data_IF_677811004755
#
_entry.id   IF_677811004755
#
_cell.length_a   1.000
_cell.length_b   1.000
_cell.length_c   1.000
_cell.angle_alpha   90.00
_cell.angle_beta   90.00
_cell.angle_gamma   90.00
#
_symmetry.space_group_name_H-M   'P 1'
#
loop_
_entity.id
_entity.type
_entity.pdbx_description
1 polymer ?
#
# COMPACT_ATOMS: atom_id res chain seq x y z
N UNK A 1 -24.04 65.16 28.46
CA UNK A 1 -24.40 64.32 28.16
C UNK A 1 -23.48 63.37 27.09
N UNK A 2 -23.45 62.19 26.95
CA UNK A 2 -23.05 60.77 25.92
C UNK A 2 -21.17 61.56 26.22
N UNK A 3 -19.99 60.31 26.05
CA UNK A 3 -20.40 58.90 26.47
C UNK A 3 -19.56 58.11 25.75
N UNK A 4 -18.49 58.45 26.52
CA UNK A 4 -17.31 57.31 26.13
C UNK A 4 -17.62 55.79 26.52
N UNK A 5 -17.51 55.08 25.43
CA UNK A 5 -18.41 53.98 25.40
C UNK A 5 -16.73 53.09 25.41
N UNK A 6 -16.28 52.21 26.49
CA UNK A 6 -15.21 51.09 26.39
C UNK A 6 -15.34 50.72 25.04
N UNK A 7 -14.19 50.56 24.56
CA UNK A 7 -13.73 49.73 23.14
C UNK A 7 -13.49 48.21 24.29
N UNK A 8 -14.17 47.03 23.11
CA UNK A 8 -14.09 45.85 23.37
C UNK A 8 -12.52 45.01 23.28
N UNK A 9 -12.09 44.48 24.28
CA UNK A 9 -10.60 43.60 23.97
C UNK A 9 -11.12 42.68 23.02
N UNK A 10 -10.07 42.49 22.18
CA UNK A 10 -10.08 41.53 20.83
C UNK A 10 -10.03 39.63 21.29
N UNK A 11 -11.06 39.71 21.72
CA UNK A 11 -11.53 38.22 22.34
C UNK A 11 -11.63 37.33 21.34
N UNK A 12 -10.52 36.34 21.46
CA UNK A 12 -9.99 35.46 19.95
C UNK A 12 -11.71 34.41 20.03
N UNK A 13 -12.42 34.08 19.23
CA UNK A 13 -13.23 32.80 19.34
C UNK A 13 -12.54 31.23 19.05
N UNK A 14 -13.04 31.02 19.74
CA UNK A 14 -12.57 29.21 20.14
C UNK A 14 -13.18 28.77 18.40
N UNK A 15 -12.18 28.31 17.73
CA UNK A 15 -11.73 27.41 16.66
C UNK A 15 -12.62 25.79 16.55
N UNK A 16 -13.10 25.41 17.60
CA UNK A 16 -14.46 24.67 17.98
C UNK A 16 -15.69 25.05 17.78
N UNK A 17 -15.79 25.86 18.39
CA UNK A 17 -17.13 26.14 19.01
C UNK A 17 -17.58 27.29 18.90
N UNK A 18 -16.65 28.55 18.28
CA UNK A 18 -17.11 30.37 18.60
C UNK A 18 -17.21 30.94 19.71
N UNK A 19 -17.07 29.95 20.84
CA UNK A 19 -17.20 31.05 22.34
C UNK A 19 -16.00 31.68 21.99
N UNK A 20 -15.82 32.68 23.18
CA UNK A 20 -14.46 33.31 23.97
C UNK A 20 -13.43 32.12 24.24
N UNK A 21 -12.07 32.15 23.79
CA UNK A 21 -10.73 31.32 23.65
C UNK A 21 -9.92 31.75 24.48
N UNK A 22 -9.41 31.41 25.62
CA UNK A 22 -7.78 31.89 26.00
C UNK A 22 -6.96 30.97 26.14
N UNK A 23 -7.09 29.37 25.50
CA UNK A 23 -6.12 28.56 25.58
C UNK A 23 -5.82 28.33 23.83
N UNK A 24 -4.42 28.17 23.81
CA UNK A 24 -3.99 28.07 22.39
C UNK A 24 -3.18 26.69 22.21
N UNK A 25 -3.04 25.87 20.97
CA UNK A 25 -2.59 24.83 21.23
C UNK A 25 -1.31 24.80 20.71
N UNK A 26 -0.10 24.38 21.87
CA UNK A 26 1.66 24.26 22.42
C UNK A 26 1.86 24.19 20.43
N UNK A 27 1.71 23.20 19.68
CA UNK A 27 2.03 23.38 18.61
C UNK A 27 2.03 24.38 17.44
N UNK A 28 1.06 25.11 17.78
CA UNK A 28 0.88 26.62 16.94
C UNK A 28 1.44 27.59 17.63
N UNK A 29 2.24 27.44 18.87
CA UNK A 29 2.88 28.64 19.66
C UNK A 29 4.36 28.80 19.40
N UNK A 30 4.54 27.28 18.73
CA UNK A 30 6.15 27.07 18.77
C UNK A 30 6.02 27.05 17.02
N UNK A 31 4.86 26.84 16.01
CA UNK A 31 5.18 27.20 15.03
C UNK A 31 4.55 28.70 14.49
N UNK A 32 4.93 29.89 15.40
CA UNK A 32 3.85 30.72 15.59
C UNK A 32 2.97 31.04 14.64
N UNK A 33 2.27 30.36 14.86
CA UNK A 33 0.93 30.64 13.62
C UNK A 33 -0.22 31.57 14.37
N UNK A 34 -1.07 32.04 13.43
CA UNK A 34 -1.81 33.14 14.16
C UNK A 34 -3.31 32.63 14.91
N UNK A 35 -3.26 33.29 15.89
CA UNK A 35 -4.13 32.76 17.40
C UNK A 35 -5.53 32.64 16.33
N UNK A 36 -5.66 33.36 15.90
CA UNK A 36 -7.41 33.32 15.10
C UNK A 36 -7.20 31.62 14.36
N UNK A 37 -8.03 31.25 14.48
CA UNK A 37 -8.44 29.90 13.89
C UNK A 37 -7.59 28.65 14.38
N UNK A 38 -6.64 29.41 16.10
CA UNK A 38 -6.18 28.22 16.95
C UNK A 38 -6.15 28.22 18.19
N UNK A 39 -7.41 29.18 18.51
CA UNK A 39 -7.51 29.33 20.05
C UNK A 39 -8.57 28.51 20.18
N UNK A 40 -9.08 28.04 21.73
CA UNK A 40 -9.79 26.98 22.46
C UNK A 40 -10.20 27.73 23.82
N UNK A 41 -11.28 27.63 23.98
CA UNK A 41 -12.11 27.82 25.24
C UNK A 41 -11.52 26.73 26.24
N UNK A 42 -11.60 25.37 25.80
CA UNK A 42 -11.29 24.16 26.97
C UNK A 42 -10.47 23.25 26.76
N UNK A 43 -9.89 22.25 27.49
CA UNK A 43 -9.23 21.16 26.53
C UNK A 43 -10.28 20.26 26.04
N UNK A 44 -11.22 20.18 26.66
CA UNK A 44 -12.10 19.49 25.83
C UNK A 44 -12.63 19.83 24.16
N UNK A 45 -13.03 20.76 24.01
CA UNK A 45 -12.58 21.61 22.83
C UNK A 45 -11.33 21.65 21.58
N UNK A 46 -10.34 21.45 22.87
CA UNK A 46 -8.91 21.00 21.97
C UNK A 46 -8.91 19.65 21.74
N UNK A 47 -9.17 19.15 22.92
CA UNK A 47 -9.40 17.42 22.05
C UNK A 47 -10.51 16.40 20.81
N UNK A 48 -11.48 17.76 20.82
CA UNK A 48 -12.81 16.90 20.15
C UNK A 48 -12.08 17.16 18.30
N UNK A 49 -11.55 18.53 18.74
CA UNK A 49 -10.93 19.12 17.44
C UNK A 49 -9.58 18.68 16.85
N UNK A 50 -9.04 18.25 17.17
CA UNK A 50 -7.72 17.66 16.94
C UNK A 50 -7.87 16.75 16.29
N UNK A 51 -8.65 16.06 15.30
CA UNK A 51 -8.65 15.12 14.18
C UNK A 51 -9.02 16.16 12.91
N UNK A 52 -9.07 17.27 13.06
CA UNK A 52 -9.25 18.52 11.87
C UNK A 52 -8.16 19.31 12.10
N UNK A 53 -8.06 19.92 13.20
CA UNK A 53 -7.15 20.94 14.04
C UNK A 53 -5.75 20.67 13.24
N UNK A 54 -5.01 19.31 13.48
CA UNK A 54 -3.74 18.78 13.08
C UNK A 54 -3.94 19.10 11.80
N UNK A 55 -4.22 19.14 10.78
CA UNK A 55 -4.11 19.60 9.31
C UNK A 55 -3.65 20.82 9.22
N UNK A 56 -3.90 22.20 10.12
CA UNK A 56 -3.08 23.29 10.00
C UNK A 56 -1.73 23.23 10.24
N UNK A 57 -1.40 22.60 10.96
CA UNK A 57 0.02 22.40 11.11
C UNK A 57 1.04 21.56 9.59
N UNK A 58 0.27 21.15 9.24
CA UNK A 58 0.45 20.41 7.93
C UNK A 58 0.98 21.59 7.34
N UNK A 59 -0.76 22.10 6.94
CA UNK A 59 -0.53 23.24 5.89
C UNK A 59 1.09 24.09 6.07
N UNK A 60 0.98 24.78 7.47
CA UNK A 60 2.18 25.72 7.81
C UNK A 60 3.62 25.12 7.99
N UNK A 61 3.52 23.84 7.58
CA UNK A 61 4.99 23.25 7.54
C UNK A 61 5.26 23.14 5.74
N UNK A 62 4.18 23.13 5.17
CA UNK A 62 4.50 23.45 3.41
C UNK A 62 4.36 24.69 3.09
N UNK A 63 4.30 25.82 3.62
CA UNK A 63 3.94 26.95 2.76
C UNK A 63 5.31 27.50 3.35
N UNK A 64 6.23 27.18 4.42
CA UNK A 64 7.86 28.12 4.89
C UNK A 64 8.44 28.06 3.18
N UNK A 65 8.46 29.70 2.40
CA UNK A 65 9.02 29.50 1.46
C UNK A 65 10.94 29.26 1.83
N UNK A 66 11.21 28.41 1.81
CA UNK A 66 12.89 28.22 1.68
C UNK A 66 13.32 27.23 0.65
N UNK A 67 13.98 27.85 -0.02
CA UNK A 67 14.67 27.46 -1.11
C UNK A 67 14.04 26.52 -2.34
N UNK A 68 13.62 27.18 -3.11
CA UNK A 68 14.16 27.08 -4.84
C UNK A 68 15.72 26.87 -4.70
N UNK A 69 16.68 26.08 -4.74
CA UNK A 69 17.61 25.43 -5.39
C UNK A 69 18.13 24.21 -5.25
N UNK A 70 18.68 23.73 -6.26
CA UNK A 70 19.43 21.89 -6.50
C UNK A 70 20.03 22.06 -5.14
N UNK A 71 19.48 21.34 -4.30
CA UNK A 71 19.85 20.84 -2.88
C UNK A 71 19.91 19.62 -2.48
N UNK A 72 21.18 19.13 -1.70
CA UNK A 72 21.16 17.76 -1.76
C UNK A 72 19.87 16.74 -0.96
N UNK A 73 19.37 16.28 -1.63
CA UNK A 73 18.69 15.30 -0.52
C UNK A 73 19.75 14.84 0.89
N UNK A 74 18.86 15.08 1.81
CA UNK A 74 20.11 15.11 3.50
C UNK A 74 20.77 14.29 3.50
N UNK A 75 21.76 13.96 4.61
CA UNK A 75 22.18 12.65 5.05
C UNK A 75 21.16 11.40 5.13
N UNK A 76 21.22 10.58 4.26
CA UNK A 76 20.87 9.16 4.43
C UNK A 76 20.17 8.60 3.41
N UNK A 77 19.86 9.57 2.26
CA UNK A 77 18.77 9.31 0.92
C UNK A 77 19.81 8.90 0.38
N UNK A 78 19.99 7.83 -0.59
CA UNK A 78 20.75 6.72 -1.10
C UNK A 78 20.42 6.57 -1.91
N UNK A 79 20.49 5.51 -3.04
CA UNK A 79 19.72 4.54 -4.53
C UNK A 79 20.03 3.17 -3.58
N UNK A 80 18.94 2.33 -3.80
CA UNK A 80 18.68 1.05 -2.87
C UNK A 80 19.59 -0.14 -3.94
N UNK A 81 20.57 -0.65 -3.45
CA UNK A 81 21.06 -1.61 -4.47
C UNK A 81 21.25 -2.93 -3.38
N UNK A 82 21.39 -4.23 -4.37
CA UNK A 82 21.41 -5.59 -3.79
C UNK A 82 20.94 -5.86 -2.70
N UNK A 83 19.00 -5.76 -3.23
CA UNK A 83 17.74 -6.07 -2.50
C UNK A 83 18.36 -5.24 -0.99
N UNK A 84 18.19 -3.99 -1.10
CA UNK A 84 18.08 -3.11 0.25
C UNK A 84 19.62 -3.52 1.01
N UNK A 85 20.47 -4.38 0.76
CA UNK A 85 21.68 -4.77 2.01
C UNK A 85 22.84 -3.70 1.57
N UNK A 86 22.53 -2.81 0.44
CA UNK A 86 23.79 -1.68 0.11
C UNK A 86 22.58 -0.34 -0.80
N UNK A 87 23.52 0.18 -0.35
CA UNK A 87 23.16 1.91 -0.96
C UNK A 87 24.48 2.66 -1.71
N UNK A 88 23.98 3.63 -2.59
CA UNK A 88 24.78 4.14 -3.42
C UNK A 88 24.40 5.87 -3.59
N UNK A 89 25.11 7.10 -3.45
CA UNK A 89 24.85 8.25 -3.59
C UNK A 89 24.74 8.67 -4.93
N UNK A 90 25.34 7.50 -5.79
CA UNK A 90 25.33 7.50 -7.31
C UNK A 90 23.99 6.84 -8.35
N UNK A 91 23.30 7.40 -9.00
CA UNK A 91 22.73 6.77 -9.61
C UNK A 91 22.97 5.25 -10.30
N UNK A 92 22.51 4.24 -9.88
CA UNK A 92 22.59 3.20 -10.76
C UNK A 92 22.30 2.99 -12.39
N UNK A 93 23.72 2.54 -12.73
CA UNK A 93 23.74 1.96 -14.27
C UNK A 93 22.80 1.19 -14.67
N UNK A 94 21.68 1.33 -15.30
CA UNK A 94 21.03 0.12 -16.12
C UNK A 94 20.03 0.62 -17.09
N UNK A 95 20.01 -0.32 -18.32
CA UNK A 95 19.18 -0.23 -19.38
C UNK A 95 17.39 0.37 -18.81
N UNK A 96 17.05 1.02 -18.76
CA UNK A 96 15.43 1.51 -18.47
C UNK A 96 14.73 1.08 -19.45
N UNK A 97 13.53 0.39 -19.59
CA UNK A 97 12.76 0.02 -20.55
C UNK A 97 11.97 0.86 -20.83
N UNK A 98 11.69 2.13 -19.44
CA UNK A 98 10.60 2.61 -20.25
C UNK A 98 11.27 4.42 -19.46
N UNK A 99 10.20 4.90 -19.13
CA UNK A 99 10.58 6.52 -18.68
C UNK A 99 10.65 6.48 -17.33
N UNK A 100 10.70 5.61 -16.38
CA UNK A 100 10.72 5.92 -15.18
C UNK A 100 12.25 5.78 -14.66
N UNK A 101 12.83 5.69 -13.54
CA UNK A 101 13.83 5.71 -12.70
C UNK A 101 14.20 5.45 -11.51
N UNK A 102 14.69 4.70 -10.82
CA UNK A 102 14.54 4.97 -9.03
C UNK A 102 15.51 6.58 -8.67
N UNK A 103 14.41 7.13 -7.66
CA UNK A 103 14.94 7.95 -6.66
C UNK A 103 15.85 8.01 -5.13
N UNK A 104 16.50 7.99 -4.58
CA UNK A 104 17.27 8.11 -3.14
C UNK A 104 15.96 7.63 -2.15
N UNK A 105 16.18 6.76 -1.49
CA UNK A 105 15.59 6.50 -0.47
C UNK A 105 15.78 6.44 1.12
N UNK A 106 14.45 6.95 1.55
CA UNK A 106 15.09 7.26 3.09
C UNK A 106 15.61 6.03 4.11
N UNK A 107 15.98 6.49 5.06
CA UNK A 107 16.21 5.58 6.08
C UNK A 107 15.25 4.89 6.44
N UNK A 108 15.46 2.94 6.85
CA UNK A 108 14.34 2.62 7.21
C UNK A 108 14.04 2.76 8.44
N UNK A 109 12.39 2.41 8.45
CA UNK A 109 11.52 3.20 9.77
C UNK A 109 11.27 2.21 10.85
N UNK A 110 11.56 2.60 11.98
CA UNK A 110 11.69 2.18 13.26
C UNK A 110 10.26 1.54 13.78
N UNK A 111 10.48 -0.20 14.12
CA UNK A 111 8.96 -0.23 14.54
C UNK A 111 9.59 -0.62 15.75
N UNK A 112 7.92 -0.22 17.10
CA UNK A 112 8.31 -0.11 18.41
C UNK A 112 8.62 -1.53 18.81
N UNK A 113 9.45 -1.96 19.97
CA UNK A 113 9.35 -2.84 20.40
C UNK A 113 8.35 -3.62 21.20
N UNK A 114 7.15 -3.06 21.03
CA UNK A 114 6.23 -3.83 21.99
C UNK A 114 5.24 -4.40 20.98
N UNK A 115 5.70 -4.05 19.54
CA UNK A 115 5.11 -4.87 18.14
C UNK A 115 5.19 -6.44 18.02
N UNK A 116 4.39 -7.06 17.87
CA UNK A 116 4.78 -8.63 17.23
C UNK A 116 5.66 -8.57 16.30
N UNK A 117 7.01 -9.85 16.33
CA UNK A 117 7.79 -9.36 15.26
C UNK A 117 7.69 -10.68 14.02
N UNK A 118 7.48 -10.75 12.81
CA UNK A 118 8.14 -11.67 12.54
C UNK A 118 9.33 -12.36 12.39
N UNK A 119 10.06 -13.48 12.14
CA UNK A 119 11.36 -13.91 12.42
C UNK A 119 12.34 -13.41 11.84
N UNK A 120 12.19 -12.53 10.37
CA UNK A 120 13.15 -11.71 9.67
C UNK A 120 13.22 -10.72 9.95
N UNK A 121 12.38 -10.05 11.02
CA UNK A 121 12.26 -8.53 11.40
C UNK A 121 13.55 -7.46 11.30
N UNK A 122 14.46 -8.32 12.35
CA UNK A 122 15.82 -8.09 12.29
C UNK A 122 17.09 -8.17 11.76
N UNK A 123 16.97 -9.71 11.43
CA UNK A 123 18.78 -9.97 10.41
C UNK A 123 17.70 -9.92 8.90
N UNK A 124 16.81 -10.27 8.46
CA UNK A 124 15.99 -9.72 7.12
C UNK A 124 15.60 -11.08 6.48
N UNK A 125 16.23 -12.16 7.16
CA UNK A 125 16.10 -13.40 6.43
C UNK A 125 14.77 -13.92 7.30
N UNK A 126 13.88 -14.73 6.16
CA UNK A 126 13.07 -15.72 6.49
C UNK A 126 13.40 -17.34 6.86
N UNK A 127 13.47 -17.58 8.24
CA UNK A 127 14.16 -18.74 8.54
C UNK A 127 13.18 -20.24 8.78
N UNK A 128 11.82 -19.56 9.15
CA UNK A 128 10.80 -20.50 9.20
C UNK A 128 10.32 -21.10 7.64
N UNK A 129 10.03 -20.09 6.68
CA UNK A 129 9.41 -20.33 5.14
C UNK A 129 9.87 -21.47 4.64
N UNK A 130 11.36 -20.92 4.33
CA UNK A 130 11.58 -22.10 3.68
C UNK A 130 12.41 -23.69 3.79
N UNK A 131 11.84 -23.69 5.30
CA UNK A 131 11.82 -25.02 5.99
C UNK A 131 10.74 -25.62 6.34
N UNK A 132 9.37 -25.11 6.04
CA UNK A 132 8.31 -25.39 6.58
C UNK A 132 7.61 -26.83 5.61
N UNK A 133 6.45 -27.10 6.07
CA UNK A 133 6.23 -28.39 5.75
C UNK A 133 4.85 -28.00 4.43
N UNK A 134 4.66 -26.82 5.24
CA UNK A 134 3.69 -25.44 4.21
C UNK A 134 4.13 -25.18 2.70
N UNK A 135 5.36 -25.21 2.42
CA UNK A 135 5.94 -24.87 1.40
C UNK A 135 5.67 -25.89 0.15
N UNK A 136 4.81 -27.39 0.59
CA UNK A 136 4.70 -28.17 -0.17
C UNK A 136 2.98 -28.48 -0.12
N UNK A 137 2.39 -28.51 1.18
CA UNK A 137 1.00 -28.81 1.73
C UNK A 137 0.48 -27.35 1.66
N UNK A 138 -0.85 -27.24 1.48
CA UNK A 138 -1.75 -26.55 1.73
C UNK A 138 -2.68 -26.42 2.41
N UNK A 139 -2.48 -25.64 3.55
CA UNK A 139 -3.12 -25.82 5.36
C UNK A 139 -4.57 -25.69 4.79
N UNK A 140 -5.42 -26.41 5.65
CA UNK A 140 -6.48 -26.61 5.84
C UNK A 140 -6.17 -25.44 7.71
N UNK A 141 -6.98 -24.13 7.68
CA UNK A 141 -7.17 -23.63 8.89
C UNK A 141 -7.51 -23.51 9.89
N UNK A 142 -7.39 -23.93 10.93
CA UNK A 142 -8.27 -24.38 11.97
C UNK A 142 -9.41 -22.93 12.71
N UNK A 143 -10.24 -22.83 12.89
CA UNK A 143 -11.10 -21.68 13.48
C UNK A 143 -10.90 -20.49 13.99
N UNK A 144 -9.76 -20.81 14.76
CA UNK A 144 -8.88 -19.79 15.29
C UNK A 144 -8.37 -18.96 14.75
N UNK A 145 -7.38 -19.95 13.93
CA UNK A 145 -6.41 -19.56 12.94
C UNK A 145 -7.11 -18.55 11.75
N UNK A 146 -8.40 -19.08 10.85
CA UNK A 146 -9.09 -17.88 10.23
C UNK A 146 -9.97 -16.68 10.60
N UNK A 147 -10.45 -16.53 12.85
CA UNK A 147 -10.43 -15.30 13.08
C UNK A 147 -9.35 -14.41 13.20
N UNK A 148 -7.97 -14.93 13.04
CA UNK A 148 -6.79 -14.23 13.61
C UNK A 148 -6.61 -13.52 11.75
N UNK A 149 -6.91 -14.66 10.87
CA UNK A 149 -6.78 -13.95 8.84
C UNK A 149 -8.06 -13.00 9.29
N UNK A 150 -9.19 -13.59 9.54
CA UNK A 150 -10.36 -12.00 9.60
C UNK A 150 -9.73 -11.11 9.93
N UNK A 151 -9.55 -10.43 11.07
CA UNK A 151 -9.01 -9.51 11.66
C UNK A 151 -8.12 -8.83 11.26
N UNK A 152 -6.91 -9.74 10.85
CA UNK A 152 -5.47 -9.41 10.39
C UNK A 152 -5.40 -8.25 8.72
N UNK A 153 -6.76 -9.06 8.20
CA UNK A 153 -6.74 -8.82 6.78
C UNK A 153 -7.82 -7.84 6.40
N UNK A 154 -8.61 -7.81 7.53
CA UNK A 154 -9.27 -6.01 7.99
C UNK A 154 -8.56 -4.88 7.80
N UNK A 155 -7.31 -5.29 9.26
CA UNK A 155 -6.45 -4.12 9.41
C UNK A 155 -5.67 -3.73 7.88
N UNK A 156 -5.22 -4.29 7.15
CA UNK A 156 -4.40 -4.80 5.97
C UNK A 156 -5.60 -3.88 5.61
N UNK A 157 -6.46 -4.18 4.85
CA UNK A 157 -7.23 -3.49 4.20
C UNK A 157 -7.67 -1.80 4.69
N UNK A 158 -8.01 -1.39 6.29
CA UNK A 158 -7.97 -0.47 6.82
C UNK A 158 -6.79 0.79 6.33
N UNK A 159 -4.89 -0.29 6.49
CA UNK A 159 -3.99 0.49 6.19
C UNK A 159 -3.79 0.96 4.70
N UNK A 160 -4.21 -0.02 3.40
CA UNK A 160 -4.08 0.30 1.71
C UNK A 160 -5.29 1.63 1.84
N UNK A 161 -6.36 1.67 2.56
CA UNK A 161 -7.46 2.79 2.65
C UNK A 161 -6.73 3.88 3.24
N UNK A 162 -5.97 4.15 3.88
CA UNK A 162 -5.24 5.12 4.45
C UNK A 162 -4.25 5.47 3.61
N UNK A 163 -3.24 4.93 2.97
CA UNK A 163 -2.31 4.92 1.61
C UNK A 163 -3.39 5.63 0.23
N UNK A 164 -4.21 5.12 0.40
CA UNK A 164 -5.56 5.65 -0.71
C UNK A 164 -5.60 7.06 -1.24
N UNK A 165 -6.22 7.19 0.56
CA UNK A 165 -6.62 8.81 0.68
C UNK A 165 -5.52 10.00 0.01
N UNK A 166 -4.12 9.45 0.33
CA UNK A 166 -3.05 10.90 0.13
C UNK A 166 -2.70 10.62 -1.35
N UNK A 167 -3.27 9.62 -2.31
CA UNK A 167 -2.79 9.08 -3.86
C UNK A 167 -3.26 10.85 -4.38
N UNK A 168 -1.98 11.64 -4.69
CA UNK A 168 -2.36 12.68 -5.78
C UNK A 168 -1.40 13.23 -6.33
N UNK A 169 -1.11 14.14 -7.41
CA UNK A 169 -0.19 14.50 -7.85
C UNK A 169 0.88 14.88 -6.92
N UNK A 170 2.43 15.37 -6.90
CA UNK A 170 3.12 15.59 -6.07
C UNK A 170 3.20 15.00 -4.82
N UNK A 171 2.83 13.87 -4.25
CA UNK A 171 2.79 13.58 -2.88
C UNK A 171 3.99 11.97 -3.55
N UNK A 172 4.92 12.11 -2.42
CA UNK A 172 6.03 10.97 -3.37
C UNK A 172 5.93 9.40 -2.59
N UNK A 173 6.15 8.54 -3.49
CA UNK A 173 6.02 7.41 -2.66
C UNK A 173 6.34 6.98 -1.21
N UNK A 174 7.37 7.77 -1.17
CA UNK A 174 8.44 7.87 -0.05
C UNK A 174 7.19 8.12 1.44
N UNK A 175 6.46 9.02 1.19
CA UNK A 175 5.25 9.45 1.82
C UNK A 175 4.03 8.28 1.38
N UNK A 176 3.80 7.93 1.49
CA UNK A 176 3.13 6.73 0.88
C UNK A 176 3.56 5.60 1.86
N UNK A 177 4.65 5.12 2.03
CA UNK A 177 5.35 4.16 2.78
C UNK A 177 5.31 4.40 4.39
N UNK A 178 5.71 5.93 4.13
CA UNK A 178 5.36 6.65 5.51
C UNK A 178 3.75 6.35 6.03
N UNK A 179 2.75 6.54 5.39
CA UNK A 179 1.00 6.47 6.17
C UNK A 179 0.97 5.21 6.25
N UNK A 180 1.14 4.34 5.52
CA UNK A 180 1.23 2.89 5.39
C UNK A 180 2.03 2.66 6.81
N UNK A 181 3.27 2.50 7.02
CA UNK A 181 3.89 2.40 8.19
C UNK A 181 3.24 2.89 9.33
N UNK A 182 2.88 4.31 9.39
CA UNK A 182 2.44 4.48 10.41
C UNK A 182 0.86 4.19 10.80
N UNK A 183 0.24 3.30 9.93
CA UNK A 183 -1.41 3.04 9.81
C UNK A 183 -1.24 1.44 10.83
N UNK A 184 -0.24 0.80 10.24
CA UNK A 184 0.27 -0.57 10.18
C UNK A 184 0.53 -0.29 11.94
N UNK A 185 1.58 0.20 12.30
CA UNK A 185 1.82 0.32 13.66
C UNK A 185 0.87 1.10 14.79
N UNK A 186 0.17 2.06 14.20
CA UNK A 186 -0.72 2.25 15.15
C UNK A 186 -2.08 1.00 15.01
N UNK A 187 -2.66 -0.41 14.41
CA UNK A 187 -3.05 -0.80 14.36
C UNK A 187 -2.89 -2.05 15.36
N UNK A 188 -1.31 -2.11 16.01
CA UNK A 188 -0.92 -3.08 16.28
C UNK A 188 0.36 -3.92 15.36
N UNK A 189 0.35 -3.81 14.68
CA UNK A 189 0.88 -4.49 13.56
C UNK A 189 1.80 -4.34 12.82
N UNK A 190 2.78 -5.03 12.15
CA UNK A 190 4.26 -5.34 12.10
C UNK A 190 3.90 -5.17 10.50
N UNK A 191 4.58 -3.73 9.25
CA UNK A 191 4.37 -3.76 8.16
C UNK A 191 5.27 -5.50 7.88
N UNK A 192 4.94 -6.39 6.86
CA UNK A 192 5.40 -7.73 6.59
C UNK A 192 6.58 -7.04 5.43
N UNK A 193 6.46 -6.29 4.80
CA UNK A 193 7.67 -6.21 3.35
C UNK A 193 8.80 -6.25 3.95
N UNK A 194 8.59 -4.89 5.48
CA UNK A 194 9.90 -4.25 6.36
C UNK A 194 11.12 -5.39 6.29
N UNK A 195 12.11 -5.38 5.99
CA UNK A 195 13.43 -6.26 6.12
C UNK A 195 12.92 -7.63 5.50
N UNK A 196 11.97 -7.84 5.02
CA UNK A 196 11.75 -9.05 4.64
C UNK A 196 12.75 -10.04 3.12
N UNK A 197 13.50 -10.12 3.08
CA UNK A 197 14.52 -10.65 2.34
C UNK A 197 15.64 -9.15 1.95
N UNK A 198 15.54 -8.72 3.47
CA UNK A 198 16.49 -7.22 3.36
C UNK A 198 15.27 -6.04 2.72
N UNK A 199 14.48 -6.15 2.15
CA UNK A 199 13.04 -5.11 1.62
C UNK A 199 13.18 -3.93 2.42
N UNK A 200 13.38 -2.73 1.95
CA UNK A 200 13.77 -1.48 2.70
C UNK A 200 12.90 -1.08 3.32
N UNK A 201 11.52 -1.03 3.22
CA UNK A 201 10.09 -0.49 3.12
C UNK A 201 9.22 -0.93 3.69
N UNK A 202 7.83 -0.18 4.29
CA UNK A 202 6.99 -0.89 4.54
C UNK A 202 6.02 -1.81 3.71
N UNK A 203 5.80 -1.00 2.56
CA UNK A 203 4.57 -1.50 1.65
C UNK A 203 5.44 -1.20 0.07
N UNK A 204 4.97 -1.96 -0.99
CA UNK A 204 5.42 -1.43 -2.47
C UNK A 204 4.87 -0.16 -2.93
N UNK A 205 5.28 0.32 -4.08
CA UNK A 205 4.44 1.27 -4.46
C UNK A 205 5.83 0.93 -6.16
N UNK A 206 4.42 0.51 -6.88
CA UNK A 206 4.65 0.02 -8.12
C UNK A 206 4.09 1.30 -9.26
N UNK A 207 4.92 2.37 -9.74
CA UNK A 207 4.05 3.07 -10.56
C UNK A 207 4.34 2.60 -12.22
N UNK A 208 3.65 2.92 -13.20
CA UNK A 208 3.39 2.94 -14.36
C UNK A 208 3.64 1.15 -14.96
N UNK A 209 5.55 1.34 -15.51
CA UNK A 209 5.97 0.30 -16.28
C UNK A 209 6.19 -0.70 -14.63
N UNK A 210 6.46 -0.37 -13.53
CA UNK A 210 6.62 -1.61 -12.83
C UNK A 210 5.46 -2.39 -12.81
N UNK A 211 5.81 -3.38 -12.20
CA UNK A 211 4.93 -4.53 -12.56
C UNK A 211 4.47 -4.69 -11.01
N UNK A 212 5.57 -5.11 -10.22
CA UNK A 212 5.37 -5.24 -8.78
C UNK A 212 7.00 -4.66 -8.05
N UNK A 213 6.94 -4.95 -6.53
CA UNK A 213 7.95 -4.67 -6.08
C UNK A 213 8.77 -3.57 -5.86
N UNK A 214 8.07 -2.69 -6.33
CA UNK A 214 9.03 -0.83 -6.34
C UNK A 214 9.20 -0.68 -5.20
N UNK A 215 10.20 0.15 -5.03
CA UNK A 215 10.45 0.48 -3.60
C UNK A 215 10.05 1.97 -3.59
N UNK A 216 9.21 1.90 -2.17
CA UNK A 216 8.83 3.90 -2.14
C UNK A 216 10.17 4.41 -1.65
N UNK A 217 10.60 5.75 -2.71
CA UNK A 217 11.58 6.70 -3.19
C UNK A 217 10.97 7.96 -2.78
N UNK A 218 11.84 9.03 -3.45
CA UNK A 218 11.35 10.55 -3.57
C UNK A 218 10.67 10.84 -4.57
N UNK A 219 10.20 9.59 -5.46
CA UNK A 219 9.60 10.21 -6.57
C UNK A 219 8.14 10.76 -6.87
N UNK A 220 8.11 11.81 -7.08
CA UNK A 220 6.95 12.58 -6.88
C UNK A 220 6.00 11.81 -8.08
N UNK A 221 4.71 11.52 -7.52
CA UNK A 221 3.55 11.10 -8.33
C UNK A 221 3.15 12.27 -9.57
N UNK A 222 3.01 11.76 -10.65
CA UNK A 222 2.74 13.05 -12.24
C UNK A 222 1.28 12.19 -12.17
N UNK A 223 0.69 13.80 -12.58
CA UNK A 223 -0.64 13.62 -13.17
C UNK A 223 -0.66 12.84 -14.24
N UNK A 224 -1.66 11.84 -14.38
CA UNK A 224 -1.48 10.89 -15.49
C UNK A 224 -0.81 9.13 -15.00
N UNK A 225 -0.51 9.02 -13.85
CA UNK A 225 0.54 8.20 -13.78
C UNK A 225 -0.68 6.73 -13.18
N UNK A 226 -0.44 5.91 -12.76
CA UNK A 226 -1.09 4.72 -12.48
C UNK A 226 -0.29 4.37 -11.51
N UNK A 227 0.03 4.12 -9.93
CA UNK A 227 0.60 3.64 -8.84
C UNK A 227 -0.47 2.19 -8.08
N UNK A 228 0.12 1.32 -8.19
CA UNK A 228 0.00 0.08 -6.95
C UNK A 228 0.49 0.71 -6.11
N UNK A 229 -0.36 0.02 -4.70
CA UNK A 229 0.38 -0.09 -3.56
C UNK A 229 -0.26 -1.08 -2.98
N UNK A 230 0.85 -1.99 -2.60
CA UNK A 230 0.73 -3.21 -1.92
C UNK A 230 1.23 -3.53 -0.73
N UNK A 231 0.21 -3.96 0.06
CA UNK A 231 0.16 -3.97 1.82
C UNK A 231 0.12 -5.13 2.29
N UNK A 232 0.71 -5.40 3.07
CA UNK A 232 0.84 -6.60 4.12
C UNK A 232 1.14 -6.11 5.50
N UNK A 233 0.28 -6.90 6.25
CA UNK A 233 0.49 -6.82 8.06
C UNK A 233 0.50 -7.79 8.59
N UNK A 234 1.16 -7.84 9.47
CA UNK A 234 1.78 -9.45 10.36
C UNK A 234 0.81 -9.02 11.50
N UNK A 235 0.07 -9.42 12.05
CA UNK A 235 -0.63 -9.23 13.20
C UNK A 235 -1.34 -10.22 13.72
N UNK A 236 -1.33 -11.05 15.36
CA UNK A 236 -1.68 -11.95 16.05
C UNK A 236 -0.86 -13.09 15.23
N UNK A 237 0.26 -13.00 14.60
CA UNK A 237 0.61 -14.04 14.18
C UNK A 237 0.50 -14.54 12.80
N UNK A 238 -0.36 -13.56 12.13
CA UNK A 238 -0.01 -14.22 10.41
C UNK A 238 -0.40 -12.92 9.69
N UNK A 239 -0.74 -12.83 8.83
CA UNK A 239 -0.92 -11.68 7.57
C UNK A 239 -1.43 -11.73 6.79
N UNK A 240 -1.85 -10.83 6.99
CA UNK A 240 -3.19 -10.36 5.88
C UNK A 240 -2.49 -9.05 4.56
N UNK A 241 -2.43 -9.64 3.48
CA UNK A 241 -1.95 -9.27 2.24
C UNK A 241 -3.42 -8.66 0.74
N UNK A 242 -3.32 -7.58 0.43
CA UNK A 242 -3.91 -6.95 -0.60
C UNK A 242 -2.87 -5.93 -1.29
N UNK A 243 -3.41 -5.71 -2.58
CA UNK A 243 -3.16 -4.70 -3.41
C UNK A 243 -4.27 -4.15 -4.43
N UNK A 244 -4.00 -2.46 -4.41
CA UNK A 244 -4.96 -1.67 -5.93
C UNK A 244 -3.92 -0.94 -6.66
N UNK A 245 -4.77 -0.98 -7.64
CA UNK A 245 -4.24 0.35 -8.89
C UNK A 245 -5.16 1.36 -9.08
N UNK A 246 -4.23 2.07 -7.76
CA UNK A 246 -4.59 3.72 -8.45
C UNK A 246 -4.54 4.89 -9.14
N UNK A 247 -5.48 5.57 -9.48
CA UNK A 247 -4.67 6.83 -10.61
C UNK A 247 -4.99 7.96 -10.13
N UNK A 248 -3.75 8.51 -10.72
CA UNK A 248 -3.12 9.83 -9.94
C UNK A 248 -3.57 11.19 -11.00
N UNK A 249 -4.95 11.40 -10.07
CA UNK A 249 -5.51 12.51 -10.91
C UNK A 249 -5.98 12.44 -12.46
N UNK A 250 -5.61 12.94 -13.64
CA UNK A 250 -6.51 12.61 -14.61
C UNK A 250 -5.32 11.79 -15.63
N UNK A 251 -6.33 10.31 -15.67
CA UNK A 251 -5.32 9.45 -16.45
C UNK A 251 -6.18 9.29 -17.79
N UNK A 252 -5.39 8.77 -18.74
CA UNK A 252 -5.43 8.24 -20.20
C UNK A 252 -6.44 7.66 -20.34
N UNK A 253 -7.68 6.91 -21.64
CA UNK A 253 -8.32 6.52 -21.70
C UNK A 253 -7.54 4.77 -21.25
N UNK A 254 -6.59 4.49 -22.18
CA UNK A 254 -5.68 3.53 -22.15
C UNK A 254 -5.27 2.68 -20.81
N UNK A 255 -4.83 3.38 -20.09
CA UNK A 255 -4.71 3.30 -18.43
C UNK A 255 -5.57 3.10 -17.49
N UNK A 256 -6.95 3.62 -18.13
CA UNK A 256 -8.25 3.81 -17.43
C UNK A 256 -8.57 1.70 -17.94
N UNK A 257 -8.59 1.36 -19.18
CA UNK A 257 -8.97 0.19 -19.66
C UNK A 257 -8.11 -1.09 -18.84
N UNK A 258 -6.84 -0.54 -18.86
CA UNK A 258 -6.08 -1.64 -18.19
C UNK A 258 -6.23 -1.43 -17.08
N UNK A 259 -6.61 -1.23 -15.68
CA UNK A 259 -6.76 -0.94 -14.80
C UNK A 259 -8.01 -1.58 -14.17
N UNK A 260 -8.81 -1.24 -15.11
CA UNK A 260 -10.64 -1.65 -15.01
C UNK A 260 -10.20 -3.40 -15.43
N UNK A 261 -9.53 -3.99 -16.68
CA UNK A 261 -9.25 -5.12 -16.78
C UNK A 261 -8.90 -6.09 -16.03
N UNK A 262 -7.36 -5.49 -15.03
CA UNK A 262 -7.14 -6.09 -14.12
C UNK A 262 -8.09 -6.35 -12.61
N UNK A 263 -8.79 -5.38 -12.45
CA UNK A 263 -9.83 -5.54 -11.45
C UNK A 263 -10.41 -6.70 -11.51
N UNK A 264 -11.01 -6.68 -13.02
CA UNK A 264 -12.26 -7.77 -13.75
C UNK A 264 -11.31 -8.73 -13.97
N UNK A 265 -10.22 -9.24 -14.12
CA UNK A 265 -9.50 -10.23 -14.24
C UNK A 265 -9.63 -11.23 -12.56
N UNK A 266 -9.17 -10.31 -11.64
CA UNK A 266 -9.23 -10.62 -10.03
C UNK A 266 -10.69 -11.22 -9.86
N UNK A 267 -11.90 -10.33 -9.92
CA UNK A 267 -12.98 -10.41 -9.74
C UNK A 267 -13.76 -11.55 -10.58
N UNK A 268 -13.14 -11.95 -11.58
CA UNK A 268 -13.76 -13.15 -12.84
C UNK A 268 -12.67 -14.82 -12.06
N UNK A 269 -12.05 -14.38 -11.69
CA UNK A 269 -11.07 -15.66 -11.03
C UNK A 269 -11.73 -15.77 -9.45
N UNK A 270 -11.91 -14.99 -8.82
CA UNK A 270 -12.65 -14.87 -7.17
C UNK A 270 -14.05 -15.27 -7.60
N UNK A 271 -14.54 -15.20 -8.71
CA UNK A 271 -15.71 -16.06 -9.08
C UNK A 271 -16.18 -17.27 -9.03
N UNK A 272 -15.19 -18.12 -9.36
CA UNK A 272 -14.85 -19.48 -9.39
C UNK A 272 -14.49 -20.29 -8.23
N UNK A 273 -13.92 -19.61 -7.34
CA UNK A 273 -13.51 -19.98 -6.05
C UNK A 273 -14.30 -20.89 -5.07
N UNK A 274 -14.45 -22.04 -4.89
CA UNK A 274 -15.05 -22.44 -4.13
C UNK A 274 -14.32 -24.14 -3.67
N UNK A 275 -14.72 -25.51 -3.26
CA UNK A 275 -14.17 -26.70 -3.02
C UNK A 275 -14.51 -27.38 -4.27
N UNK A 276 -13.23 -28.45 -4.83
CA UNK A 276 -13.13 -28.91 -6.09
C UNK A 276 -12.66 -28.17 -7.17
N UNK A 277 -12.21 -27.23 -6.95
CA UNK A 277 -12.07 -26.15 -8.30
C UNK A 277 -10.15 -26.12 -8.13
N UNK A 278 -9.42 -26.80 -9.36
CA UNK A 278 -8.63 -26.74 -9.03
C UNK A 278 -7.53 -25.63 -9.35
N UNK A 279 -6.42 -25.13 -8.65
CA UNK A 279 -5.55 -24.01 -8.26
C UNK A 279 -5.30 -23.08 -9.81
N UNK A 280 -4.89 -24.38 -10.89
CA UNK A 280 -4.66 -23.89 -12.19
C UNK A 280 -5.97 -23.08 -12.85
N UNK A 281 -7.21 -23.60 -12.71
CA UNK A 281 -7.89 -23.05 -13.53
C UNK A 281 -7.88 -21.30 -13.60
N UNK A 282 -7.49 -20.67 -11.89
CA UNK A 282 -7.61 -19.45 -12.04
C UNK A 282 -6.79 -19.12 -13.22
N UNK A 283 -5.63 -19.17 -13.72
CA UNK A 283 -4.39 -18.78 -14.47
C UNK A 283 -5.32 -18.72 -15.72
N UNK A 284 -6.68 -19.78 -16.32
CA UNK A 284 -6.99 -19.79 -17.44
C UNK A 284 -8.26 -18.59 -17.55
N UNK A 285 -8.99 -18.31 -16.48
CA UNK A 285 -9.82 -17.37 -16.16
C UNK A 285 -9.67 -15.90 -16.59
N UNK A 286 -8.02 -15.41 -15.71
CA UNK A 286 -7.27 -14.21 -15.83
C UNK A 286 -7.03 -13.95 -17.55
N UNK A 287 -6.35 -15.00 -18.04
CA UNK A 287 -5.31 -15.00 -19.43
C UNK A 287 -6.91 -14.92 -20.36
N UNK A 288 -7.67 -15.70 -20.22
CA UNK A 288 -8.77 -15.22 -21.48
C UNK A 288 -9.31 -13.93 -21.07
N UNK A 289 -9.82 -13.36 -20.13
CA UNK A 289 -10.36 -11.98 -19.90
C UNK A 289 -8.96 -11.31 -20.36
N UNK A 290 -8.00 -11.24 -20.36
CA UNK A 290 -6.93 -10.22 -20.70
C UNK A 290 -6.76 -10.27 -22.07
N UNK A 291 -6.61 -11.28 -22.44
CA UNK A 291 -6.08 -11.65 -23.79
C UNK A 291 -7.13 -11.23 -24.67
N UNK A 292 -8.53 -11.23 -24.07
CA UNK A 292 -9.79 -10.74 -25.15
C UNK A 292 -10.04 -9.12 -24.82
N UNK A 293 -8.90 -8.17 -23.68
CA UNK A 293 -8.99 -7.18 -23.78
C UNK A 293 -8.23 -6.64 -24.72
N UNK A 294 -7.03 -7.06 -25.03
CA UNK A 294 -5.89 -7.00 -25.87
C UNK A 294 -4.35 -6.38 -24.99
N UNK A 295 -4.72 -7.16 -23.49
CA UNK A 295 -3.48 -7.30 -22.54
C UNK A 295 -2.95 -8.74 -22.41
N UNK A 296 -1.48 -8.64 -21.94
CA UNK A 296 -0.80 -9.77 -21.66
C UNK A 296 -0.87 -9.96 -20.46
N UNK A 297 -0.20 -10.86 -19.31
CA UNK A 297 -0.42 -11.84 -18.10
C UNK A 297 0.75 -12.18 -17.66
N UNK A 298 1.24 -11.63 -16.80
CA UNK A 298 2.72 -11.52 -16.06
C UNK A 298 3.01 -13.17 -15.74
N UNK A 299 4.43 -13.57 -15.72
CA UNK A 299 4.24 -15.05 -15.51
C UNK A 299 5.31 -15.24 -14.52
N UNK A 300 6.25 -14.25 -14.05
CA UNK A 300 7.31 -14.67 -13.21
C UNK A 300 7.39 -14.63 -11.72
N UNK A 301 5.68 -13.97 -11.54
CA UNK A 301 5.00 -13.89 -10.12
C UNK A 301 3.70 -14.39 -9.91
N UNK A 302 3.30 -14.72 -9.05
CA UNK A 302 2.20 -15.54 -8.70
C UNK A 302 1.29 -15.43 -7.57
N UNK A 303 -0.02 -16.03 -7.36
CA UNK A 303 -0.48 -16.06 -6.24
C UNK A 303 0.02 -17.30 -5.23
N UNK A 304 0.12 -16.57 -3.67
CA UNK A 304 0.51 -17.88 -2.51
C UNK A 304 -0.42 -18.11 -1.69
N UNK A 305 0.27 -19.26 -0.80
CA UNK A 305 -0.73 -19.31 0.04
C UNK A 305 0.01 -18.43 1.16
N UNK A 306 -1.28 -18.20 2.18
CA UNK A 306 -0.58 -17.25 3.30
C UNK A 306 -1.62 -17.59 4.50
N UNK A 307 -0.75 -16.97 5.92
CA UNK A 307 -1.06 -17.49 7.08
C UNK A 307 -0.47 -17.19 8.17
N UNK A 308 0.22 -18.03 8.58
CA UNK A 308 1.41 -17.71 9.98
C UNK A 308 2.66 -17.90 9.27
N UNK A 309 2.62 -18.24 7.64
CA UNK A 309 4.02 -17.57 7.25
C UNK A 309 3.16 -17.03 6.03
N UNK A 310 4.23 -15.68 5.35
CA UNK A 310 3.99 -14.55 4.45
C UNK A 310 3.67 -15.01 2.92
N UNK A 311 4.63 -16.24 3.01
CA UNK A 311 4.99 -17.09 1.61
C UNK A 311 4.76 -18.40 1.62
N UNK A 312 3.62 -19.40 1.39
CA UNK A 312 4.03 -20.98 1.32
C UNK A 312 3.15 -20.94 -0.06
N UNK A 313 2.81 -22.38 -0.22
CA UNK A 313 1.82 -23.30 -0.66
C UNK A 313 -0.08 -22.79 -0.73
N UNK A 314 -0.75 -22.66 -1.55
CA UNK A 314 0.20 -23.22 -3.26
C UNK A 314 0.80 -22.06 -3.66
N UNK A 315 1.27 -22.24 -4.91
CA UNK A 315 1.80 -21.56 -6.16
C UNK A 315 0.68 -20.93 -6.65
N UNK A 316 -0.13 -19.74 -7.01
CA UNK A 316 -1.15 -19.72 -8.11
C UNK A 316 -0.94 -18.74 -9.27
N UNK A 317 -0.31 -19.27 -10.21
CA UNK A 317 0.26 -18.30 -11.66
C UNK A 317 -1.30 -17.97 -11.92
N UNK A 318 -1.09 -16.88 -12.78
CA UNK A 318 -2.28 -16.14 -13.31
C UNK A 318 -2.33 -16.29 -14.86
N UNK A 319 -1.12 -17.09 -15.75
CA UNK A 319 -1.47 -17.76 -16.58
C UNK A 319 -2.31 -18.53 -17.02
N UNK A 320 -2.44 -19.11 -18.30
CA UNK A 320 -2.67 -19.91 -18.86
C UNK A 320 -2.20 -21.30 -19.31
N UNK A 321 -2.91 -22.46 -19.41
CA UNK A 321 -1.72 -23.67 -19.08
C UNK A 321 -0.73 -23.88 -18.26
N UNK A 322 -1.14 -23.18 -16.69
CA UNK A 322 -0.03 -23.50 -15.83
C UNK A 322 -0.05 -24.74 -15.43
N UNK A 323 0.64 -24.68 -14.46
CA UNK A 323 0.88 -26.45 -13.80
C UNK A 323 0.68 -26.53 -12.33
N UNK A 324 0.28 -25.46 -12.13
CA UNK A 324 -0.39 -25.93 -10.37
C UNK A 324 -0.87 -26.80 -10.07
N UNK A 325 -0.69 -27.15 -9.14
CA UNK A 325 -1.13 -28.51 -8.58
C UNK A 325 -1.87 -28.20 -7.15
N UNK A 326 -3.14 -29.10 -6.83
CA UNK A 326 -4.10 -28.97 -5.71
C UNK A 326 -5.37 -28.49 -6.28
N UNK A 327 -6.13 -28.75 -5.32
CA UNK A 327 -7.52 -28.52 -5.64
C UNK A 327 -8.06 -27.90 -4.18
N UNK A 328 -9.09 -27.06 -4.29
CA UNK A 328 -9.45 -25.93 -3.43
C UNK A 328 -10.39 -26.93 -2.33
N UNK A 329 -9.90 -26.45 -0.93
CA UNK A 329 -11.07 -27.14 0.21
C UNK A 329 -10.92 -25.75 1.02
N UNK A 330 -12.47 -26.37 1.63
CA UNK A 330 -12.75 -25.07 3.00
C UNK A 330 -11.74 -25.24 3.87
N UNK A 331 -10.87 -23.95 4.31
CA UNK A 331 -10.85 -23.08 5.49
C UNK A 331 -9.25 -22.73 5.01
N UNK A 332 -8.95 -23.82 3.28
CA UNK A 332 -7.59 -22.33 2.99
C UNK A 332 -7.51 -21.12 2.78
N UNK A 333 -6.47 -20.48 2.68
CA UNK A 333 -6.15 -19.12 2.54
C UNK A 333 -5.20 -18.73 1.87
N UNK A 334 -5.51 -18.13 0.75
CA UNK A 334 -4.49 -17.68 -0.25
C UNK A 334 -5.01 -16.57 -0.97
N UNK A 335 -3.77 -15.84 -1.94
CA UNK A 335 -3.78 -14.16 -2.74
C UNK A 335 -3.94 -14.91 -4.06
N UNK A 336 -4.75 -13.77 -4.51
CA UNK A 336 -4.56 -14.12 -6.14
C UNK A 336 -4.32 -12.29 -6.52
N UNK A 337 -3.24 -12.05 -7.26
CA UNK A 337 -2.94 -10.89 -7.42
C UNK A 337 -2.70 -10.56 -8.94
N UNK A 338 -3.10 -10.98 -10.21
CA UNK A 338 -3.09 -10.81 -11.50
C UNK A 338 -2.13 -9.76 -11.54
N UNK A 339 -0.91 -9.62 -12.41
CA UNK A 339 -0.06 -8.57 -12.49
C UNK A 339 -0.61 -8.27 -14.43
N UNK A 340 -1.05 -7.50 -14.91
CA UNK A 340 -1.22 -7.18 -16.44
C UNK A 340 -0.60 -6.41 -17.03
N UNK A 341 -0.13 -6.61 -18.07
CA UNK A 341 0.47 -5.44 -18.68
C UNK A 341 -0.04 -5.07 -19.88
N UNK A 342 -0.19 -3.45 -20.59
CA UNK A 342 -0.21 -3.13 -21.69
C UNK A 342 0.78 -3.63 -23.16
N UNK A 343 1.44 -4.02 -23.01
CA UNK A 343 2.69 -4.55 -23.71
C UNK A 343 2.61 -5.89 -23.65
N UNK A 344 4.12 -6.31 -23.55
CA UNK A 344 4.56 -7.85 -23.27
C UNK A 344 4.49 -8.38 -21.91
N UNK A 345 4.51 -9.52 -21.78
CA UNK A 345 4.18 -10.36 -20.16
C UNK A 345 5.94 -10.39 -19.39
N UNK A 346 6.79 -10.01 -20.48
CA UNK A 346 8.13 -9.95 -20.27
C UNK A 346 8.67 -9.20 -19.03
N UNK A 347 8.98 -9.16 -18.46
CA UNK A 347 9.75 -8.15 -17.46
C UNK A 347 11.06 -8.10 -16.74
N UNK A 348 11.53 -7.14 -16.85
CA UNK A 348 13.34 -7.19 -16.24
C UNK A 348 13.35 -6.25 -14.81
N UNK A 349 14.22 -7.16 -14.21
CA UNK A 349 14.66 -6.76 -12.91
C UNK A 349 15.66 -5.77 -12.63
N UNK A 350 15.03 -4.33 -11.83
CA UNK A 350 16.57 -3.28 -12.06
C UNK A 350 17.53 -3.94 -11.25
N UNK A 351 18.54 -3.00 -10.58
CA UNK A 351 20.39 -3.35 -9.63
C UNK A 351 19.47 -2.98 -8.63
N UNK A 352 18.23 -2.76 -7.89
CA UNK A 352 17.80 -2.82 -6.55
C UNK A 352 17.50 -4.47 -6.19
N UNK A 353 17.19 -4.83 -6.90
CA UNK A 353 16.65 -6.49 -7.06
C UNK A 353 15.66 -6.76 -6.84
N UNK A 354 15.00 -5.94 -6.54
CA UNK A 354 13.58 -6.11 -6.07
C UNK A 354 12.47 -5.96 -7.34
N UNK A 355 12.81 -4.75 -7.47
CA UNK A 355 11.59 -3.21 -8.53
C UNK A 355 11.44 -4.19 -10.17
N UNK A 356 10.30 -4.75 -10.57
CA UNK A 356 10.13 -5.72 -11.84
C UNK A 356 9.52 -5.03 -12.24
N UNK A 357 10.37 -4.51 -14.16
CA UNK A 357 9.30 -3.90 -14.91
C UNK A 357 9.60 -4.62 -16.13
N UNK A 358 8.39 -3.95 -17.29
CA UNK A 358 8.18 -4.30 -18.49
C UNK A 358 9.09 -4.36 -19.03
N UNK A 359 9.35 -5.44 -20.51
CA UNK A 359 10.63 -5.34 -20.64
C UNK A 359 10.45 -4.01 -22.01
N UNK A 360 9.22 -3.53 -22.07
CA UNK A 360 8.88 -3.18 -23.28
C UNK A 360 8.62 -1.47 -22.80
N UNK A 361 8.77 -1.24 -21.22
CA UNK A 361 8.46 0.06 -21.04
C UNK A 361 6.54 0.09 -21.18
N UNK A 362 6.08 -0.55 -21.45
CA UNK A 362 4.44 -0.12 -21.28
C UNK A 362 4.02 -0.57 -20.10
N UNK A 363 3.06 0.50 -19.48
CA UNK A 363 2.16 0.25 -18.08
C UNK A 363 1.87 -0.99 -17.49
N UNK A 364 2.14 -1.27 -16.53
CA UNK A 364 1.03 -2.51 -15.72
C UNK A 364 0.35 -2.20 -14.81
N UNK A 365 -0.58 -2.80 -14.66
CA UNK A 365 -1.60 -2.92 -12.98
C UNK A 365 -1.57 -3.84 -12.32
N UNK A 366 -2.04 -4.32 -11.48
CA UNK A 366 -2.43 -5.22 -10.51
C UNK A 366 -3.36 -4.67 -9.37
N UNK A 367 -4.18 -5.96 -8.86
CA UNK A 367 -5.05 -6.06 -8.13
C UNK A 367 -4.79 -7.50 -7.32
N UNK A 368 -4.92 -7.11 -6.21
CA UNK A 368 -5.26 -8.45 -5.16
C UNK A 368 -5.93 -8.75 -3.63
N UNK A 369 -6.24 -9.65 -3.86
CA UNK A 369 -7.00 -10.20 -2.54
C UNK A 369 -6.38 -11.67 -1.77
N UNK A 370 -6.27 -11.20 -0.45
CA UNK A 370 -6.46 -12.71 0.41
C UNK A 370 -7.90 -13.22 0.46
N UNK A 371 -8.22 -14.47 0.41
CA UNK A 371 -9.11 -15.31 0.37
C UNK A 371 -9.16 -16.21 1.12
N UNK A 372 -10.39 -16.75 1.94
CA UNK A 372 -10.43 -17.92 2.61
C UNK A 372 -11.93 -18.97 1.77
N UNK A 373 -11.68 -20.02 1.45
CA UNK A 373 -12.34 -20.92 0.33
C UNK A 373 -13.54 -21.67 1.91
N UNK A 374 -14.80 -21.16 1.59
CA UNK A 374 -15.59 -21.61 2.66
C UNK A 374 -16.14 -22.65 2.52
N UNK A 375 -17.30 -23.10 2.39
CA UNK A 375 -17.76 -24.89 2.32
C UNK A 375 -17.95 -24.89 0.81
N UNK A 376 -18.99 -23.59 0.73
CA UNK A 376 -19.67 -23.48 -0.31
C UNK A 376 -19.06 -22.13 -1.40
N UNK A 377 -18.11 -21.74 -1.31
CA UNK A 377 -17.90 -20.59 -2.52
C UNK A 377 -16.41 -19.78 -1.44
N UNK A 378 -16.24 -18.61 -1.21
CA UNK A 378 -15.54 -18.13 -0.71
C UNK A 378 -15.70 -16.56 -0.17
N UNK A 379 -14.97 -16.52 0.84
CA UNK A 379 -14.70 -15.37 1.43
C UNK A 379 -13.61 -14.14 1.32
N UNK A 380 -13.79 -13.09 0.99
CA UNK A 380 -12.78 -12.17 0.30
C UNK A 380 -12.38 -11.44 1.71
N UNK A 381 -11.54 -11.97 2.36
CA UNK A 381 -11.04 -11.42 3.70
C UNK A 381 -10.41 -9.90 3.43
N UNK A 382 -10.00 -9.35 2.66
CA UNK A 382 -9.55 -7.80 2.04
C UNK A 382 -10.47 -7.50 1.45
N UNK A 383 -11.51 -7.74 1.33
CA UNK A 383 -12.76 -6.76 0.96
C UNK A 383 -13.19 -5.55 1.19
N UNK A 384 -13.75 -5.03 0.11
CA UNK A 384 -13.43 -3.21 0.65
C UNK A 384 -14.48 -2.98 1.78
N UNK A 385 -14.16 -2.03 2.55
CA UNK A 385 -15.27 -1.78 3.88
C UNK A 385 -16.05 -0.42 3.24
N UNK A 386 -17.47 -0.57 3.82
CA UNK A 386 -18.14 1.08 3.54
C UNK A 386 -17.57 2.02 3.99
N UNK A 387 -16.08 2.29 4.55
CA UNK A 387 -15.43 3.40 4.85
C UNK A 387 -14.18 3.15 3.69
N UNK A 388 -13.82 2.38 3.03
CA UNK A 388 -13.29 2.28 2.32
C UNK A 388 -13.78 3.47 1.19
N UNK A 389 -12.47 4.62 0.56
CA UNK A 389 -12.42 5.51 -0.28
C UNK A 389 -12.70 5.53 -1.67
N UNK A 390 -13.76 6.14 -2.02
CA UNK A 390 -14.91 5.74 -3.38
C UNK A 390 -13.62 6.56 -4.70
N UNK A 391 -12.63 5.85 -5.00
CA UNK A 391 -11.78 5.79 -5.99
C UNK A 391 -11.50 5.83 -7.28
N UNK A 392 -12.77 4.03 -7.74
CA UNK A 392 -12.71 3.64 -8.97
C UNK A 392 -14.27 3.79 -9.30
N UNK A 393 -14.62 4.04 -10.56
CA UNK A 393 -15.75 4.73 -10.83
C UNK A 393 -16.54 3.46 -11.39
N UNK A 394 -16.05 2.33 -11.37
CA UNK A 394 -17.20 1.48 -11.74
C UNK A 394 -17.57 0.52 -10.48
N UNK A 395 -17.06 0.93 -9.64
CA UNK A 395 -17.94 0.42 -8.39
C UNK A 395 -18.96 1.36 -7.67
N UNK A 396 -19.18 2.17 -8.66
CA UNK A 396 -20.70 3.15 -7.87
C UNK A 396 -21.49 2.82 -9.25
N UNK A 397 -21.53 2.10 -9.96
CA UNK A 397 -22.55 1.37 -11.48
C UNK A 397 -23.57 0.40 -11.09
#
# INVERSE_FOLDING_TARGET
MAGESDVPENTLSCANCGKPANLQCPKCMELKLSREGSAFCSQECFKSSWSSHKSVHLKAKLSSPDTQNSGSLGEGWLYCLKRGQSRTPKLPYFDWTGSLWPYPISIKRIVPDQIDKPDWADDGIPKIEPNSGLQHTVEIKSPDQIERMRETCRIAREVLDAAARIIQPGVTTDEIDRVVHEATIAAGGYPSPLNYHFFPKSCCTSVNEVICHGIPDARKLEDGDIVNVDVTVYYKGVHGDLNETYFVGNVDEESRQLVKCTYECLEKAISIVKPGIRFREIGEVINRHASMSGFSVVKSYCGHGIGELFHCAPNIPHYARNKAVGVMKAGQTFTIEPMINAGVWRDRMWPDGWTAVTADGKRSAQFEHTLLVTDTGVEVLTGRLQTSPNVFPWLNS
#
